data_IF_658631629008
#
_entry.id   IF_658631629008
#
_cell.length_a   1.000
_cell.length_b   1.000
_cell.length_c   1.000
_cell.angle_alpha   90.00
_cell.angle_beta   90.00
_cell.angle_gamma   90.00
#
_symmetry.space_group_name_H-M   'P 1'
#
loop_
_entity.id
_entity.type
_entity.pdbx_description
1 polymer ?
#
# COMPACT_ATOMS: atom_id res chain seq x y z
N UNK A 1 -11.64 20.73 -5.02
CA UNK A 1 -11.39 20.01 -5.67
C UNK A 1 -10.58 18.63 -6.33
N UNK A 2 -9.08 19.79 -5.97
CA UNK A 2 -7.92 18.59 -6.15
C UNK A 2 -7.99 17.86 -5.10
N UNK A 3 -7.89 17.98 -3.63
CA UNK A 3 -7.74 17.22 -2.76
C UNK A 3 -9.03 16.03 -2.83
N UNK A 4 -10.08 16.42 -3.04
CA UNK A 4 -11.30 15.27 -3.29
C UNK A 4 -10.78 14.45 -4.78
N UNK A 5 -10.11 14.81 -5.69
CA UNK A 5 -9.41 13.99 -6.35
C UNK A 5 -8.39 13.14 -5.57
N UNK A 6 -7.91 13.82 -5.14
CA UNK A 6 -6.85 12.65 -4.36
C UNK A 6 -7.13 11.84 -3.17
N UNK A 7 -8.20 12.21 -2.85
CA UNK A 7 -9.19 11.17 -1.37
C UNK A 7 -10.00 9.98 -2.40
N UNK A 8 -9.81 10.29 -3.47
CA UNK A 8 -10.95 9.53 -4.41
C UNK A 8 -9.99 8.36 -4.90
N UNK A 9 -8.76 8.97 -5.22
CA UNK A 9 -7.60 8.23 -5.90
C UNK A 9 -7.03 6.86 -4.55
N UNK A 10 -6.87 7.57 -3.41
CA UNK A 10 -6.45 6.98 -2.20
C UNK A 10 -7.55 5.90 -2.02
N UNK A 11 -8.59 6.31 -1.85
CA UNK A 11 -9.37 5.30 -1.00
C UNK A 11 -10.01 3.58 -2.74
N UNK A 12 -10.03 4.44 -3.66
CA UNK A 12 -9.82 3.48 -4.88
C UNK A 12 -8.67 2.81 -5.08
N UNK A 13 -7.70 2.98 -5.07
CA UNK A 13 -6.36 2.05 -4.75
C UNK A 13 -5.83 1.58 -3.69
N UNK A 14 -6.86 1.48 -2.35
CA UNK A 14 -6.58 1.32 -1.28
C UNK A 14 -5.74 -0.27 -1.38
N UNK A 15 -4.32 -0.29 -1.48
CA UNK A 15 -3.23 -1.22 -1.30
C UNK A 15 -2.77 -1.67 0.10
N UNK A 16 -3.06 -2.94 0.53
CA UNK A 16 -2.79 -3.60 1.96
C UNK A 16 -1.50 -4.88 0.96
N UNK A 17 -1.28 -4.71 0.11
CA UNK A 17 -0.19 -5.82 -0.58
C UNK A 17 1.23 -5.69 0.74
N UNK A 18 1.46 -6.66 1.47
CA UNK A 18 3.12 -6.57 2.24
C UNK A 18 4.10 -5.83 1.41
N UNK A 19 5.16 -4.99 1.85
CA UNK A 19 5.76 -4.80 1.35
C UNK A 19 7.19 -5.85 1.70
N UNK A 20 7.86 -6.34 0.74
CA UNK A 20 8.84 -7.53 0.88
C UNK A 20 10.35 -7.13 0.74
N UNK A 21 11.24 -7.86 1.53
CA UNK A 21 12.49 -7.64 1.33
C UNK A 21 13.38 -8.57 1.06
N UNK A 22 14.09 -8.60 0.59
CA UNK A 22 15.00 -9.34 -0.09
C UNK A 22 16.71 -8.53 0.51
N UNK A 23 17.61 -9.64 0.50
CA UNK A 23 18.99 -9.31 0.86
C UNK A 23 19.74 -9.23 -0.85
N UNK A 24 20.40 -7.99 -0.42
CA UNK A 24 20.62 -7.55 -1.90
C UNK A 24 22.59 -8.11 -1.94
N UNK A 25 23.22 -8.67 -2.91
CA UNK A 25 24.43 -9.13 -2.83
C UNK A 25 25.24 -7.90 -3.19
N UNK A 26 24.76 -7.03 -4.46
CA UNK A 26 25.19 -5.71 -4.87
C UNK A 26 25.68 -4.89 -3.85
N UNK A 27 24.51 -4.34 -3.20
CA UNK A 27 24.30 -3.69 -2.19
C UNK A 27 24.54 -3.76 -0.54
N UNK A 28 24.84 -5.03 -0.72
CA UNK A 28 24.87 -5.65 0.87
C UNK A 28 24.23 -5.19 2.19
N UNK A 29 22.90 -5.69 1.39
CA UNK A 29 22.07 -4.92 2.02
C UNK A 29 20.90 -5.45 2.23
N UNK A 30 19.82 -4.88 2.99
CA UNK A 30 17.87 -5.40 2.75
C UNK A 30 17.66 -4.36 2.02
N UNK A 31 16.78 -4.37 0.61
CA UNK A 31 16.61 -3.93 -0.45
C UNK A 31 14.49 -3.80 -0.33
N UNK A 32 13.67 -3.60 -0.81
CA UNK A 32 12.24 -3.63 -0.64
C UNK A 32 11.96 -4.24 -1.73
N UNK A 33 11.19 -4.90 -2.15
CA UNK A 33 10.64 -5.53 -3.39
C UNK A 33 9.64 -4.88 -4.22
N UNK A 34 9.87 -4.12 -5.20
CA UNK A 34 9.15 -3.12 -5.66
C UNK A 34 7.91 -3.80 -6.74
N UNK A 35 8.43 -5.25 -7.30
CA UNK A 35 8.18 -6.01 -8.50
C UNK A 35 6.41 -6.52 -7.89
N UNK A 36 6.31 -6.53 -6.74
CA UNK A 36 5.06 -7.09 -6.04
C UNK A 36 3.77 -6.76 -6.71
N UNK A 37 2.94 -7.71 -7.32
CA UNK A 37 1.50 -7.83 -7.45
C UNK A 37 0.83 -6.72 -6.43
N UNK A 38 0.23 -5.67 -6.80
CA UNK A 38 -0.54 -4.87 -5.95
C UNK A 38 -2.00 -5.41 -6.13
N UNK A 39 -2.75 -5.79 -4.89
CA UNK A 39 -4.29 -5.90 -4.92
C UNK A 39 -4.58 -5.17 -3.92
N UNK A 40 -5.67 -4.05 -5.00
CA UNK A 40 -6.56 -3.50 -3.59
C UNK A 40 -7.93 -4.00 -3.11
N UNK A 41 -8.32 -3.45 -2.28
CA UNK A 41 -9.18 -3.63 -1.13
C UNK A 41 -10.13 -3.01 -1.54
N UNK A 42 -11.25 -3.26 -0.47
CA UNK A 42 -12.38 -2.56 -0.36
C UNK A 42 -12.40 -1.74 1.01
N UNK A 43 -12.02 0.30 0.38
CA UNK A 43 -11.76 0.83 1.56
C UNK A 43 -12.73 0.98 2.93
N UNK A 44 -14.06 0.29 2.63
CA UNK A 44 -14.91 0.48 3.97
C UNK A 44 -14.44 -0.12 4.90
N UNK A 45 -14.11 -1.20 4.58
CA UNK A 45 -13.29 -2.05 5.66
C UNK A 45 -12.09 -1.71 6.38
N UNK A 46 -11.10 -1.08 5.18
CA UNK A 46 -10.03 -0.78 6.27
C UNK A 46 -10.29 0.36 7.01
N UNK A 47 -11.20 1.12 6.24
CA UNK A 47 -11.57 2.88 6.94
C UNK A 47 -12.35 2.08 8.63
N UNK A 48 -13.26 1.11 8.38
CA UNK A 48 -13.78 0.61 9.95
C UNK A 48 -12.43 0.19 10.85
N UNK A 49 -11.07 -0.67 9.98
CA UNK A 49 -10.17 -1.07 10.94
C UNK A 49 -10.09 -0.20 11.52
N UNK A 50 -9.75 1.34 10.90
CA UNK A 50 -8.54 2.45 11.43
C UNK A 50 -9.40 2.80 12.42
N UNK A 51 -10.86 3.36 12.23
CA UNK A 51 -11.53 3.93 13.56
C UNK A 51 -11.60 2.64 14.69
N UNK A 52 -11.86 1.48 15.01
CA UNK A 52 -11.35 0.50 16.07
C UNK A 52 -10.47 0.87 16.86
N UNK A 53 -9.81 1.63 16.73
CA UNK A 53 -8.02 1.82 17.38
C UNK A 53 -8.23 3.39 17.99
#
# INVERSE_FOLDING_TARGET
HCLDYIRQDIQCHSDLTPLSYLWDEEAQGVLPVFNSTHTCRKFSDVHLWALQR
#
